data_IF_516084991178
#
_entry.id   IF_516084991178
#
_cell.length_a   1.000
_cell.length_b   1.000
_cell.length_c   1.000
_cell.angle_alpha   90.00
_cell.angle_beta   90.00
_cell.angle_gamma   90.00
#
_symmetry.space_group_name_H-M   'P 1'
#
loop_
_entity.id
_entity.type
_entity.pdbx_description
1 polymer ?
#
# COMPACT_ATOMS: atom_id res chain seq x y z
N UNK A 1 -15.38 4.02 -27.11
CA UNK A 1 -14.01 3.37 -26.84
C UNK A 1 -12.79 4.31 -26.09
N UNK A 2 -12.95 5.93 -26.05
CA UNK A 2 -11.92 6.99 -24.83
C UNK A 2 -12.46 6.74 -23.29
N UNK A 3 -13.56 6.18 -23.27
CA UNK A 3 -14.08 6.28 -21.63
C UNK A 3 -12.94 5.12 -20.86
N UNK A 4 -12.99 3.77 -21.78
CA UNK A 4 -11.65 2.33 -21.54
C UNK A 4 -10.30 2.87 -21.11
N UNK A 5 -10.14 3.99 -22.00
CA UNK A 5 -8.59 4.05 -22.47
C UNK A 5 -8.55 5.18 -21.41
N UNK A 6 -9.40 6.39 -21.34
CA UNK A 6 -8.94 7.23 -20.33
C UNK A 6 -8.98 6.42 -18.67
N UNK A 7 -9.90 5.21 -18.29
CA UNK A 7 -9.92 4.48 -17.14
C UNK A 7 -8.34 4.11 -17.16
N UNK A 8 -7.97 3.02 -18.55
CA UNK A 8 -6.95 3.23 -18.39
C UNK A 8 -5.55 3.77 -18.40
N UNK A 9 -5.68 5.01 -19.00
CA UNK A 9 -4.63 5.63 -18.86
C UNK A 9 -4.81 6.35 -17.04
N UNK A 10 -5.79 6.94 -16.50
CA UNK A 10 -5.95 7.01 -15.54
C UNK A 10 -4.66 6.24 -13.88
N UNK A 11 -5.30 4.62 -13.96
CA UNK A 11 -4.67 3.87 -13.46
C UNK A 11 -3.05 3.79 -13.53
N UNK A 12 -2.32 4.05 -15.03
CA UNK A 12 -1.50 4.00 -15.43
C UNK A 12 -0.28 4.63 -14.09
N UNK A 13 -1.00 6.34 -13.97
CA UNK A 13 -0.17 6.79 -12.69
C UNK A 13 0.49 6.36 -11.11
N UNK A 14 -0.85 5.54 -10.59
CA UNK A 14 -0.48 4.74 -9.58
C UNK A 14 0.49 3.43 -9.68
N UNK A 15 0.58 3.18 -11.01
CA UNK A 15 1.57 1.54 -11.67
C UNK A 15 3.10 2.68 -11.46
N UNK A 16 3.19 3.60 -12.33
CA UNK A 16 4.58 3.78 -12.20
C UNK A 16 5.46 4.08 -10.48
N UNK A 17 4.56 4.21 -10.13
CA UNK A 17 5.05 4.28 -8.29
C UNK A 17 5.85 3.07 -8.04
N UNK A 18 5.11 1.51 -8.23
CA UNK A 18 5.19 0.42 -7.95
C UNK A 18 6.61 0.08 -8.81
N UNK A 19 6.87 0.67 -9.77
CA UNK A 19 8.07 -0.06 -10.45
C UNK A 19 9.25 0.56 -9.54
N UNK A 20 9.10 1.83 -9.27
CA UNK A 20 10.32 3.11 -8.63
C UNK A 20 10.63 2.03 -7.08
N UNK A 21 9.28 1.35 -6.59
CA UNK A 21 9.23 1.02 -5.65
C UNK A 21 9.54 -0.42 -5.71
N UNK A 22 9.65 -1.39 -6.59
CA UNK A 22 10.00 -2.46 -6.91
C UNK A 22 11.51 -2.28 -6.97
N UNK A 23 12.05 -1.73 -7.72
CA UNK A 23 13.41 -1.78 -7.76
C UNK A 23 14.15 -1.36 -6.76
N UNK A 24 13.87 -0.16 -5.96
CA UNK A 24 14.14 -0.03 -4.92
C UNK A 24 14.32 -0.91 -3.63
N UNK A 25 13.24 -1.94 -3.44
CA UNK A 25 13.36 -3.01 -2.43
C UNK A 25 14.07 -4.22 -2.96
N UNK A 26 13.90 -4.20 -4.23
CA UNK A 26 15.03 -5.05 -4.60
C UNK A 26 17.04 -4.72 -4.60
N UNK A 27 16.83 -3.56 -4.67
CA UNK A 27 18.23 -3.59 -4.23
C UNK A 27 18.29 -3.02 -2.55
N UNK A 28 17.67 -3.46 -2.29
CA UNK A 28 17.71 -3.35 -0.24
C UNK A 28 17.74 -5.02 0.13
N UNK A 29 16.67 -5.58 -0.75
CA UNK A 29 16.41 -7.05 -0.74
C UNK A 29 18.08 -7.60 -0.82
N UNK A 30 19.35 -7.24 -1.80
CA UNK A 30 20.43 -7.93 -2.21
C UNK A 30 21.57 -7.67 -1.89
N UNK A 31 21.05 -5.78 -1.02
CA UNK A 31 22.02 -5.54 -0.37
C UNK A 31 22.14 -5.98 1.29
N UNK A 32 20.63 -6.25 1.42
CA UNK A 32 20.70 -7.32 3.49
C UNK A 32 20.87 -8.66 2.94
N UNK A 33 21.41 -9.37 1.64
CA UNK A 33 21.33 -10.77 1.26
C UNK A 33 22.92 -10.89 2.00
N UNK A 34 23.18 -12.37 2.95
CA UNK A 34 24.36 -13.04 3.76
C UNK A 34 24.93 -13.53 2.39
N UNK A 35 24.74 -14.38 1.97
CA UNK A 35 25.46 -15.23 0.69
C UNK A 35 26.28 -14.10 -0.38
N UNK A 36 25.39 -12.49 -0.49
CA UNK A 36 26.31 -11.87 -1.30
C UNK A 36 27.18 -10.60 -0.41
N UNK A 37 27.06 -10.38 0.75
CA UNK A 37 27.58 -9.25 1.30
C UNK A 37 28.56 -9.98 2.81
N UNK A 38 27.95 -11.31 2.77
CA UNK A 38 28.88 -11.97 4.06
C UNK A 38 28.41 -11.68 5.50
N UNK A 39 28.82 -11.13 6.83
CA UNK A 39 28.50 -11.12 7.95
C UNK A 39 28.43 -10.13 8.22
N UNK A 40 28.46 -8.95 7.32
CA UNK A 40 27.85 -7.08 7.23
C UNK A 40 26.39 -7.24 6.85
N UNK A 41 25.96 -8.26 6.29
CA UNK A 41 24.48 -8.28 5.94
C UNK A 41 23.94 -9.22 6.80
N UNK A 42 23.99 -9.40 7.93
CA UNK A 42 23.56 -10.38 8.59
C UNK A 42 22.70 -9.79 10.40
N UNK A 43 21.47 -10.14 10.57
CA UNK A 43 20.64 -9.45 11.45
C UNK A 43 21.19 -8.85 12.23
N UNK A 44 20.96 -7.47 12.46
CA UNK A 44 21.85 -6.85 13.90
C UNK A 44 23.44 -6.02 13.73
N UNK A 45 23.72 -6.00 12.42
CA UNK A 45 24.71 -4.83 11.70
C UNK A 45 24.20 -3.59 11.58
N UNK A 46 25.25 -3.04 11.51
CA UNK A 46 24.47 -1.00 11.29
C UNK A 46 24.33 -1.31 9.92
N UNK A 47 24.84 -1.91 8.95
CA UNK A 47 24.61 -1.91 7.74
C UNK A 47 23.22 -2.63 7.20
N UNK A 48 23.14 -3.86 7.79
CA UNK A 48 21.61 -4.34 7.46
C UNK A 48 20.64 -3.04 8.01
N UNK A 49 20.77 -2.54 9.46
CA UNK A 49 19.89 -1.90 9.67
C UNK A 49 19.35 -0.47 9.06
N UNK A 50 20.70 -0.46 8.12
CA UNK A 50 20.27 0.94 7.39
C UNK A 50 19.44 0.60 6.16
N UNK A 51 20.10 -0.59 5.90
CA UNK A 51 18.96 -1.03 3.93
C UNK A 51 17.68 -1.65 4.98
N UNK A 52 17.83 -2.50 5.96
CA UNK A 52 16.30 -2.60 6.37
C UNK A 52 14.73 -1.21 6.19
N UNK A 53 15.40 -0.43 6.82
CA UNK A 53 14.90 1.18 7.57
C UNK A 53 14.74 1.34 6.09
N UNK A 54 15.80 1.58 5.28
CA UNK A 54 15.37 1.70 3.96
C UNK A 54 14.15 1.11 2.69
N UNK A 55 14.35 -0.48 2.97
CA UNK A 55 13.27 -1.56 2.29
C UNK A 55 11.86 -0.79 2.80
N UNK A 56 12.05 -0.66 4.40
CA UNK A 56 10.58 -0.25 4.89
C UNK A 56 9.79 1.11 4.53
N UNK A 57 10.63 2.36 4.52
CA UNK A 57 10.42 3.28 3.18
C UNK A 57 9.90 2.53 1.82
N UNK A 58 10.25 1.91 1.51
CA UNK A 58 10.06 1.27 0.09
C UNK A 58 8.92 0.48 -0.07
N UNK A 59 8.79 -0.27 0.92
CA UNK A 59 7.32 -1.21 1.02
C UNK A 59 6.06 -0.48 1.34
N UNK A 60 6.48 0.86 1.71
CA UNK A 60 4.63 1.82 1.90
C UNK A 60 4.05 1.60 1.03
N UNK A 61 4.62 2.04 -0.47
CA UNK A 61 3.95 1.85 -1.71
C UNK A 61 2.96 0.82 -1.82
N UNK A 62 3.80 -0.41 -1.26
CA UNK A 62 2.95 -1.61 -1.71
C UNK A 62 1.61 -1.74 -0.24
N UNK A 63 2.16 -1.24 0.75
CA UNK A 63 0.93 -1.43 2.03
C UNK A 63 -0.28 -0.57 1.51
N UNK A 64 0.10 0.68 0.77
CA UNK A 64 -1.16 1.68 0.65
C UNK A 64 -1.59 1.42 -0.84
N UNK A 65 -1.31 0.67 -1.35
CA UNK A 65 -2.33 0.22 -2.96
C UNK A 65 -2.98 0.63 -2.89
N UNK A 66 -4.32 0.12 -2.42
CA UNK A 66 -5.81 0.61 -2.46
C UNK A 66 -5.55 2.37 -2.30
N UNK A 67 -4.95 3.04 -1.75
CA UNK A 67 -5.00 4.84 -0.97
C UNK A 67 -4.90 5.17 -2.52
N UNK A 68 -3.69 4.83 -2.95
CA UNK A 68 -3.10 5.15 -4.45
C UNK A 68 -3.69 5.45 -5.54
N UNK A 69 -4.64 4.34 -5.34
CA UNK A 69 -5.67 3.77 -6.57
C UNK A 69 -7.10 4.90 -6.24
N UNK A 70 -7.18 5.15 -5.05
CA UNK A 70 -8.22 5.79 -4.49
C UNK A 70 -8.45 7.11 -4.60
N UNK A 71 -6.75 7.44 -4.91
CA UNK A 71 -6.74 9.09 -5.18
C UNK A 71 -5.93 9.31 -6.46
N UNK A 72 -5.87 8.28 -7.41
CA UNK A 72 -4.95 8.47 -8.40
C UNK A 72 -6.53 8.12 -9.81
N UNK A 73 -7.36 7.28 -9.66
CA UNK A 73 -8.41 7.35 -9.89
C UNK A 73 -9.21 8.59 -10.54
N UNK A 74 -9.94 9.26 -9.44
CA UNK A 74 -10.82 10.74 -9.48
C UNK A 74 -9.95 11.72 -10.06
N UNK A 75 -8.84 11.40 -10.02
CA UNK A 75 -7.51 12.63 -10.50
C UNK A 75 -7.80 12.66 -12.00
N UNK A 76 -7.78 11.36 -12.25
CA UNK A 76 -7.43 10.67 -13.92
C UNK A 76 -8.67 11.33 -14.46
N UNK A 77 -9.89 10.80 -14.21
CA UNK A 77 -10.80 10.69 -14.39
C UNK A 77 -12.11 12.10 -14.71
N UNK A 78 -11.67 12.40 -13.84
CA UNK A 78 -12.74 13.74 -13.46
C UNK A 78 -12.77 14.80 -14.24
N UNK A 79 -13.38 15.93 -14.84
CA UNK A 79 -13.59 16.48 -16.08
C UNK A 79 -13.41 18.03 -15.12
N UNK A 80 -13.83 18.19 -13.98
CA UNK A 80 -14.24 19.37 -13.30
C UNK A 80 -12.94 18.90 -11.87
N UNK A 81 -12.79 20.13 -11.11
CA UNK A 81 -12.21 20.34 -9.97
C UNK A 81 -11.55 18.67 -9.42
N UNK A 82 -10.94 18.41 -10.18
CA UNK A 82 -10.40 17.04 -9.79
C UNK A 82 -9.60 16.81 -8.36
N UNK A 83 -9.13 17.74 -7.54
CA UNK A 83 -8.70 17.88 -6.26
C UNK A 83 -9.81 17.64 -5.03
N UNK A 84 -10.82 17.77 -5.62
CA UNK A 84 -12.18 17.65 -4.60
C UNK A 84 -12.55 16.60 -5.18
N UNK A 85 -12.84 15.85 -6.23
CA UNK A 85 -13.19 14.28 -6.43
C UNK A 85 -12.30 13.52 -6.08
N UNK A 86 -10.73 14.07 -5.89
CA UNK A 86 -10.06 12.81 -5.16
C UNK A 86 -9.71 12.87 -3.39
N UNK A 87 -10.61 14.47 -2.71
CA UNK A 87 -10.54 14.24 -1.10
C UNK A 87 -11.89 13.62 -1.18
N UNK A 88 -12.46 13.66 -2.09
CA UNK A 88 -13.98 13.07 -1.54
C UNK A 88 -13.69 11.30 -1.80
N UNK A 89 -12.93 11.20 -3.37
CA UNK A 89 -12.81 9.46 -2.67
C UNK A 89 -12.48 8.88 -1.61
N UNK A 90 -11.04 9.76 -1.02
CA UNK A 90 -10.19 9.31 0.21
C UNK A 90 -11.54 8.97 1.20
N UNK A 91 -12.29 9.98 1.96
CA UNK A 91 -12.92 10.09 2.64
C UNK A 91 -14.34 8.67 2.82
N UNK A 92 -14.77 8.82 1.05
CA UNK A 92 -15.59 7.47 1.28
C UNK A 92 -14.73 6.07 1.79
N UNK A 93 -13.53 5.81 1.17
CA UNK A 93 -12.49 4.90 1.21
C UNK A 93 -12.64 4.67 2.09
N UNK A 94 -11.99 5.89 3.11
CA UNK A 94 -11.94 5.73 4.94
C UNK A 94 -13.15 5.21 5.58
N UNK A 95 -14.77 6.32 5.14
CA UNK A 95 -15.74 5.88 5.50
C UNK A 95 -16.33 4.52 5.63
N UNK A 96 -15.54 3.72 4.66
CA UNK A 96 -16.32 2.38 4.18
C UNK A 96 -15.28 1.38 4.46
N UNK A 97 -13.88 1.62 5.20
CA UNK A 97 -13.19 0.90 5.93
C UNK A 97 -13.61 0.41 7.93
N UNK A 98 -13.78 2.25 8.01
CA UNK A 98 -14.70 2.14 9.75
C UNK A 98 -15.83 1.52 9.82
N UNK A 99 -16.76 1.61 8.48
CA UNK A 99 -17.90 0.94 8.50
C UNK A 99 -17.78 -0.51 8.83
N UNK A 100 -16.76 -1.25 7.52
CA UNK A 100 -16.68 -2.65 7.73
C UNK A 100 -15.93 -3.05 9.26
N UNK A 101 -14.86 -2.10 9.97
CA UNK A 101 -14.41 -2.20 11.24
C UNK A 101 -15.47 -2.44 12.12
N UNK A 102 -16.15 -1.57 12.22
CA UNK A 102 -17.71 -1.54 12.98
C UNK A 102 -18.44 -2.98 12.54
N UNK A 103 -19.00 -3.44 11.74
CA UNK A 103 -19.66 -4.40 10.95
C UNK A 103 -18.71 -5.95 11.84
N UNK A 104 -17.12 -5.59 11.87
CA UNK A 104 -16.35 -6.86 12.56
C UNK A 104 -16.59 -7.14 14.13
N UNK A 105 -16.46 -5.65 14.22
CA UNK A 105 -16.24 -5.11 15.91
C UNK A 105 -18.01 -5.94 16.58
N UNK A 106 -19.35 -5.42 15.99
CA UNK A 106 -20.51 -5.72 16.46
C UNK A 106 -20.86 -7.25 16.16
N UNK A 107 -20.80 -7.56 14.94
CA UNK A 107 -20.90 -8.74 14.37
C UNK A 107 -20.04 -9.96 14.29
N UNK A 108 -18.44 -9.84 14.50
CA UNK A 108 -18.00 -10.57 14.06
C UNK A 108 -17.80 -11.72 14.73
N UNK A 109 -18.49 -12.19 15.48
CA UNK A 109 -18.39 -13.12 16.04
C UNK A 109 -20.12 -14.16 15.67
N UNK A 110 -20.95 -13.88 15.20
CA UNK A 110 -21.49 -14.28 14.12
C UNK A 110 -21.55 -14.24 12.86
N UNK A 111 -19.82 -13.87 12.10
CA UNK A 111 -19.68 -14.44 10.99
C UNK A 111 -18.19 -15.61 11.41
N UNK A 112 -18.27 -16.26 12.44
CA UNK A 112 -17.00 -17.20 12.50
C UNK A 112 -16.30 -16.80 13.09
N UNK A 113 -16.00 -17.19 14.49
CA UNK A 113 -14.57 -16.87 15.12
C UNK A 113 -13.03 -17.02 14.49
N UNK A 114 -12.58 -16.15 14.02
CA UNK A 114 -11.05 -15.96 13.19
C UNK A 114 -10.27 -15.02 13.20
N UNK A 115 -11.64 -13.79 12.75
CA UNK A 115 -11.06 -12.23 12.40
C UNK A 115 -10.33 -11.48 13.62
N UNK A 116 -8.96 -12.55 14.18
CA UNK A 116 -7.97 -11.87 15.03
C UNK A 116 -7.80 -9.86 14.29
N UNK A 117 -8.76 -9.33 15.01
CA UNK A 117 -7.87 -7.84 15.08
C UNK A 117 -6.94 -7.80 15.87
N UNK A 118 -5.57 -7.31 15.90
CA UNK A 118 -4.47 -7.31 16.20
C UNK A 118 -4.07 -7.89 17.20
N UNK A 119 -3.87 -8.53 16.64
CA UNK A 119 -2.86 -9.64 17.23
C UNK A 119 -2.85 -10.62 18.57
N UNK A 120 -4.23 -10.59 19.25
CA UNK A 120 -4.09 -10.69 20.47
C UNK A 120 -5.26 -12.26 20.36
N UNK A 121 -5.29 -13.38 19.81
CA UNK A 121 -6.43 -14.58 19.85
C UNK A 121 -5.95 -14.84 20.92
N UNK A 122 -7.04 -14.98 21.78
CA UNK A 122 -7.35 -15.64 23.08
C UNK A 122 -8.93 -16.26 22.51
#
# INVERSE_FOLDING_TARGET
MQKLQRFGAAMFTPVLLFTFAGIMTAICILMTNEQIFGSMAAPGTNWYGVWQTLQAGAFTVFNIIPLLFVVGLPIGLAKQAPGRAAMEAVVIYASWNYMINAILTNWGTAFGSRLCQNGDCR
#
